data_IF_500921992735
#
_entry.id   IF_500921992735
#
_cell.length_a   1.000
_cell.length_b   1.000
_cell.length_c   1.000
_cell.angle_alpha   90.00
_cell.angle_beta   90.00
_cell.angle_gamma   90.00
#
_symmetry.space_group_name_H-M   'P 1'
#
loop_
_entity.id
_entity.type
_entity.pdbx_description
1 polymer ?
#
# COMPACT_ATOMS: atom_id res chain seq x y z
N UNK A 1 -31.09 -13.59 16.28
CA UNK A 1 -31.54 -13.00 14.96
C UNK A 1 -31.40 -14.31 13.86
N UNK A 2 -32.42 -14.16 13.23
CA UNK A 2 -32.41 -15.33 11.96
C UNK A 2 -31.50 -14.95 10.91
N UNK A 3 -30.58 -15.55 10.62
CA UNK A 3 -29.21 -15.17 9.45
C UNK A 3 -30.32 -14.90 8.09
N UNK A 4 -31.40 -15.88 7.80
CA UNK A 4 -32.46 -15.44 6.61
C UNK A 4 -32.83 -14.17 6.08
N UNK A 5 -33.81 -14.09 7.51
CA UNK A 5 -34.60 -12.74 7.47
C UNK A 5 -33.52 -11.74 6.88
N UNK A 6 -32.27 -11.82 7.47
CA UNK A 6 -31.05 -10.72 7.16
C UNK A 6 -30.47 -10.51 6.12
N UNK A 7 -30.59 -11.49 5.78
CA UNK A 7 -30.12 -11.98 4.23
C UNK A 7 -31.08 -11.11 2.96
N UNK A 8 -32.13 -11.64 3.51
CA UNK A 8 -33.55 -11.72 2.45
C UNK A 8 -33.61 -10.02 2.45
N UNK A 9 -33.67 -9.23 3.74
CA UNK A 9 -33.78 -7.81 3.69
C UNK A 9 -32.74 -7.48 2.71
N UNK A 10 -31.14 -7.68 2.66
CA UNK A 10 -30.25 -6.86 2.22
C UNK A 10 -30.57 -7.38 0.34
N UNK A 11 -30.84 -8.24 -0.17
CA UNK A 11 -31.18 -8.90 -0.90
C UNK A 11 -32.36 -8.16 -1.84
N UNK A 12 -33.42 -7.64 -1.31
CA UNK A 12 -34.48 -7.30 -1.30
C UNK A 12 -34.56 -5.45 -1.52
N UNK A 13 -33.03 -5.08 -1.04
CA UNK A 13 -32.92 -3.85 -1.11
C UNK A 13 -32.58 -2.83 -0.40
N UNK A 14 -33.56 -3.27 1.29
CA UNK A 14 -34.30 -2.90 2.06
C UNK A 14 -32.79 -2.36 2.88
N UNK A 15 -32.57 -1.34 3.53
CA UNK A 15 -31.93 -0.82 4.82
C UNK A 15 -31.84 -1.85 6.08
N UNK A 16 -30.56 -2.11 6.16
CA UNK A 16 -30.66 -2.70 7.61
C UNK A 16 -30.06 -1.75 8.63
N UNK A 17 -30.57 -1.97 9.74
CA UNK A 17 -30.62 -1.64 10.93
C UNK A 17 -28.51 -1.46 11.65
N UNK A 18 -28.40 -0.62 12.22
CA UNK A 18 -26.79 -0.91 12.54
C UNK A 18 -27.06 -2.06 13.80
N UNK A 19 -27.85 -2.23 14.55
CA UNK A 19 -27.66 -3.37 15.48
C UNK A 19 -27.84 -4.43 14.94
N UNK A 20 -28.38 -4.91 13.78
CA UNK A 20 -28.66 -6.38 13.34
C UNK A 20 -27.39 -6.26 11.94
N UNK A 21 -26.64 -5.43 11.84
CA UNK A 21 -25.65 -5.49 11.10
C UNK A 21 -24.28 -5.43 12.44
N UNK A 22 -24.38 -5.46 13.58
CA UNK A 22 -23.55 -5.50 14.36
C UNK A 22 -23.80 -6.91 15.05
N UNK A 23 -24.89 -7.48 15.22
CA UNK A 23 -25.40 -8.92 15.69
C UNK A 23 -24.79 -9.53 14.50
N UNK A 24 -25.12 -9.61 13.35
CA UNK A 24 -24.74 -10.65 11.98
C UNK A 24 -23.05 -10.64 12.69
N UNK A 25 -22.44 -9.74 12.34
CA UNK A 25 -20.84 -9.36 12.30
C UNK A 25 -20.40 -10.38 13.21
N UNK A 26 -20.82 -10.08 14.74
CA UNK A 26 -20.65 -10.81 16.35
C UNK A 26 -21.20 -12.23 15.89
N UNK A 27 -22.39 -12.82 15.09
CA UNK A 27 -22.55 -14.23 14.99
C UNK A 27 -22.12 -14.77 14.21
N UNK A 28 -21.36 -14.14 13.09
CA UNK A 28 -20.59 -14.84 12.12
C UNK A 28 -18.96 -14.96 12.55
N UNK A 29 -18.37 -14.29 13.58
CA UNK A 29 -17.41 -14.28 13.85
C UNK A 29 -17.11 -15.20 14.97
N UNK A 30 -18.24 -15.52 15.68
CA UNK A 30 -18.29 -16.53 16.74
C UNK A 30 -19.02 -17.69 16.31
N UNK A 31 -18.86 -17.93 14.78
CA UNK A 31 -19.79 -19.56 14.00
C UNK A 31 -20.61 -19.53 14.19
N UNK A 32 -21.89 -18.94 14.99
CA UNK A 32 -23.32 -19.00 14.94
C UNK A 32 -23.87 -18.67 13.51
N UNK A 33 -22.98 -18.06 12.58
CA UNK A 33 -23.93 -17.81 11.19
C UNK A 33 -22.69 -18.37 10.38
N UNK A 34 -23.05 -19.54 9.71
CA UNK A 34 -22.69 -20.44 8.78
C UNK A 34 -21.97 -19.54 7.19
N UNK A 35 -20.45 -19.66 6.96
CA UNK A 35 -19.92 -19.40 5.60
C UNK A 35 -20.92 -19.29 4.52
N UNK A 36 -21.76 -19.74 4.07
CA UNK A 36 -23.07 -19.70 3.27
C UNK A 36 -23.79 -18.76 3.01
N UNK A 37 -24.12 -18.49 4.41
CA UNK A 37 -25.13 -17.22 4.92
C UNK A 37 -24.22 -15.87 5.01
N UNK A 38 -22.94 -16.08 5.36
CA UNK A 38 -22.22 -14.56 5.26
C UNK A 38 -21.75 -14.29 3.70
N UNK A 39 -21.63 -15.57 3.10
CA UNK A 39 -21.39 -15.35 1.33
C UNK A 39 -22.80 -14.92 0.43
N UNK A 40 -24.16 -15.39 0.90
CA UNK A 40 -25.01 -15.11 0.58
C UNK A 40 -25.64 -13.32 0.71
N UNK A 41 -25.33 -12.96 2.26
CA UNK A 41 -25.07 -11.88 2.60
C UNK A 41 -24.36 -10.96 1.92
N UNK A 42 -23.01 -11.13 1.46
CA UNK A 42 -21.83 -10.32 1.20
C UNK A 42 -22.05 -10.19 -0.30
N UNK A 43 -22.91 -11.34 -1.24
CA UNK A 43 -23.05 -11.22 -2.45
C UNK A 43 -24.74 -10.26 -2.38
N UNK A 44 -25.51 -10.48 -1.73
CA UNK A 44 -26.38 -9.05 -1.59
C UNK A 44 -25.95 -8.09 -1.57
N UNK A 45 -25.44 -7.30 -0.65
CA UNK A 45 -24.21 -6.60 -0.39
C UNK A 45 -23.56 -6.10 -1.64
N UNK A 46 -22.96 -6.72 -2.51
CA UNK A 46 -22.32 -6.34 -3.51
C UNK A 46 -23.24 -6.11 -4.65
N UNK A 47 -24.48 -6.79 -4.79
CA UNK A 47 -25.28 -6.34 -5.89
C UNK A 47 -26.33 -5.19 -5.62
N UNK A 48 -26.56 -4.91 -4.18
CA UNK A 48 -27.91 -3.89 -3.84
C UNK A 48 -26.49 -2.42 -2.97
N UNK A 49 -26.31 -2.69 -2.54
CA UNK A 49 -24.48 -1.52 -2.27
C UNK A 49 -25.20 -1.64 -1.02
N UNK A 50 -24.25 -0.49 0.31
CA UNK A 50 -24.61 -0.05 1.39
C UNK A 50 -24.46 1.05 1.53
N UNK A 51 -25.93 1.91 2.42
CA UNK A 51 -25.64 3.44 2.26
C UNK A 51 -24.54 3.54 3.73
N UNK A 52 -23.88 4.86 3.36
CA UNK A 52 -22.92 5.66 4.68
C UNK A 52 -23.12 4.92 6.02
N UNK A 53 -24.49 5.14 6.60
CA UNK A 53 -24.51 4.49 8.17
C UNK A 53 -24.26 3.20 7.88
N UNK A 54 -24.78 2.38 6.76
CA UNK A 54 -24.88 1.05 7.12
C UNK A 54 -23.17 0.20 6.89
N UNK A 55 -22.50 0.96 6.00
CA UNK A 55 -20.54 0.96 5.67
C UNK A 55 -20.49 0.96 7.12
N UNK A 56 -20.77 2.52 7.76
CA UNK A 56 -20.01 2.50 9.27
C UNK A 56 -20.65 1.63 10.37
N UNK A 57 -21.62 1.10 10.45
CA UNK A 57 -21.98 0.36 10.88
C UNK A 57 -20.88 -1.03 10.91
N UNK A 58 -21.20 -1.95 9.70
CA UNK A 58 -20.16 -2.70 9.25
C UNK A 58 -18.75 -2.22 9.73
N UNK A 59 -18.16 -1.26 9.06
CA UNK A 59 -16.91 -0.93 9.46
C UNK A 59 -16.41 -0.98 11.45
N UNK A 60 -17.49 -0.32 12.36
CA UNK A 60 -17.75 -0.62 13.72
C UNK A 60 -17.34 -2.26 14.04
N UNK A 61 -18.66 -2.75 13.62
CA UNK A 61 -18.55 -4.48 13.61
C UNK A 61 -17.10 -4.76 13.85
N UNK A 62 -16.81 -4.51 12.74
CA UNK A 62 -15.80 -5.48 12.31
C UNK A 62 -13.81 -5.21 13.31
N UNK A 63 -14.11 -3.76 13.29
CA UNK A 63 -13.42 -2.97 14.35
C UNK A 63 -12.88 -3.59 15.89
N UNK A 64 -14.56 -3.61 15.86
CA UNK A 64 -14.90 -3.90 17.65
C UNK A 64 -14.62 -5.72 17.76
N UNK A 65 -14.72 -6.64 16.73
CA UNK A 65 -14.39 -7.92 16.96
C UNK A 65 -13.18 -8.16 17.63
N UNK A 66 -12.07 -7.24 17.50
CA UNK A 66 -10.71 -7.83 17.98
C UNK A 66 -10.10 -6.81 19.03
N UNK A 67 -8.63 -6.75 19.14
CA UNK A 67 -8.20 -5.75 19.66
C UNK A 67 -8.07 -4.39 19.14
N UNK A 68 -8.60 -3.34 19.80
CA UNK A 68 -8.40 -2.29 19.36
C UNK A 68 -6.91 -1.89 20.14
N UNK A 69 -5.85 -1.07 19.64
CA UNK A 69 -4.67 -0.70 20.04
C UNK A 69 -4.50 0.55 20.62
N UNK A 70 -4.49 0.41 22.24
CA UNK A 70 -4.46 1.59 23.04
C UNK A 70 -3.09 2.28 22.24
N UNK A 71 -2.54 3.51 21.48
CA UNK A 71 -1.43 3.97 21.17
C UNK A 71 -0.99 5.38 22.46
N UNK A 72 -2.27 5.32 23.35
CA UNK A 72 -2.05 6.06 24.66
C UNK A 72 -0.40 7.26 25.16
N UNK A 73 0.48 5.78 25.39
CA UNK A 73 1.45 5.67 25.59
C UNK A 73 2.60 6.10 24.93
N UNK A 74 2.43 6.46 23.42
CA UNK A 74 2.74 7.12 22.99
C UNK A 74 2.99 8.25 22.91
N UNK A 75 4.35 9.59 23.21
CA UNK A 75 4.24 10.94 23.10
C UNK A 75 4.09 11.43 21.59
N UNK A 76 3.37 12.29 21.70
CA UNK A 76 2.92 12.80 20.33
C UNK A 76 1.98 12.21 19.58
N UNK A 77 1.64 12.92 18.43
CA UNK A 77 0.44 12.54 17.12
C UNK A 77 0.82 11.53 16.71
N UNK A 78 0.37 10.63 16.86
CA UNK A 78 0.23 9.04 15.96
C UNK A 78 -0.30 9.41 14.25
N UNK A 79 0.48 9.53 13.03
CA UNK A 79 -0.35 9.43 12.18
C UNK A 79 -0.22 7.83 11.28
N UNK A 80 -1.18 7.09 10.82
CA UNK A 80 -0.93 6.09 10.15
C UNK A 80 -1.18 6.33 8.52
N UNK A 81 -0.51 5.87 7.67
CA UNK A 81 -0.57 6.02 6.56
C UNK A 81 -1.23 4.40 5.60
N UNK A 82 -1.87 4.33 4.93
CA UNK A 82 -2.68 2.93 4.24
C UNK A 82 -2.65 3.50 2.96
N UNK A 83 -2.14 2.41 2.17
CA UNK A 83 -1.94 2.63 0.47
C UNK A 83 -3.01 1.17 -0.22
N UNK A 84 -3.69 1.54 -1.11
CA UNK A 84 -4.61 0.57 -1.53
C UNK A 84 -3.65 -0.65 -2.57
N UNK A 85 -2.36 -0.44 -2.61
CA UNK A 85 -1.94 -0.98 -3.46
C UNK A 85 -1.23 -0.91 -4.47
N UNK A 86 -0.12 -1.29 -5.33
CA UNK A 86 -0.61 -1.39 -6.84
C UNK A 86 1.33 -1.62 -7.14
N UNK A 87 1.54 -1.42 -8.39
CA UNK A 87 2.91 -1.83 -8.97
C UNK A 87 4.21 -0.62 -8.58
N UNK A 88 5.03 -1.24 -7.96
CA UNK A 88 6.38 -0.11 -7.82
C UNK A 88 6.00 0.38 -6.08
N UNK A 89 4.67 -0.29 -5.56
CA UNK A 89 4.84 0.80 -4.33
C UNK A 89 5.44 1.10 -3.07
N UNK A 90 6.33 1.47 -3.55
CA UNK A 90 7.99 1.75 -2.11
C UNK A 90 7.53 2.60 -1.32
N UNK A 91 6.37 3.51 -1.74
CA UNK A 91 5.84 4.76 -0.85
C UNK A 91 5.98 4.64 0.51
N UNK A 92 5.63 3.79 1.69
CA UNK A 92 5.40 3.35 3.15
C UNK A 92 6.56 3.55 3.46
N UNK A 93 7.89 3.06 2.68
CA UNK A 93 9.10 3.09 2.92
C UNK A 93 9.78 4.43 3.04
N UNK A 94 9.51 5.18 2.61
CA UNK A 94 10.07 6.36 1.86
C UNK A 94 9.55 7.64 3.14
N UNK A 95 8.28 7.58 2.87
CA UNK A 95 7.10 8.55 3.84
C UNK A 95 7.58 8.23 5.37
N UNK A 96 7.36 7.27 5.96
CA UNK A 96 7.56 6.70 7.34
C UNK A 96 8.57 7.57 7.72
N UNK A 97 9.77 7.26 7.14
CA UNK A 97 11.19 7.70 7.88
C UNK A 97 11.10 9.12 7.28
N UNK A 98 11.02 9.62 6.65
CA UNK A 98 11.02 11.46 6.53
C UNK A 98 10.03 12.18 7.17
N UNK A 99 8.22 11.45 7.47
CA UNK A 99 7.41 12.37 8.07
C UNK A 99 7.98 12.08 10.22
N UNK A 100 8.64 11.02 10.28
CA UNK A 100 9.92 10.31 11.66
C UNK A 100 10.38 11.58 11.97
N UNK A 101 11.33 11.97 10.57
CA UNK A 101 12.52 12.92 10.62
C UNK A 101 11.85 13.75 11.06
N UNK A 102 10.51 14.60 10.15
CA UNK A 102 10.06 15.62 10.85
C UNK A 102 9.47 15.62 12.14
N UNK A 103 9.40 14.59 13.12
CA UNK A 103 8.72 14.65 14.06
C UNK A 103 7.40 13.87 14.38
N UNK A 104 6.44 13.34 13.69
CA UNK A 104 5.48 12.28 13.80
C UNK A 104 5.62 11.32 14.21
N UNK A 105 4.75 10.85 15.21
CA UNK A 105 4.92 9.16 15.36
C UNK A 105 4.11 8.59 14.81
N UNK A 106 4.54 7.51 13.75
CA UNK A 106 4.72 6.68 12.72
C UNK A 106 4.70 5.20 13.66
N UNK A 107 3.42 4.87 14.10
CA UNK A 107 3.32 3.24 15.09
C UNK A 107 2.01 2.12 13.58
N UNK A 108 3.24 1.81 12.69
CA UNK A 108 2.62 1.52 11.41
C UNK A 108 2.66 -0.17 11.87
N UNK A 109 0.82 -1.27 11.65
CA UNK A 109 0.97 -2.35 10.94
C UNK A 109 0.63 -2.64 9.81
N UNK A 110 1.49 -2.90 9.90
CA UNK A 110 1.48 -3.61 7.84
C UNK A 110 1.23 -5.33 7.64
N UNK A 111 0.85 -5.53 6.40
CA UNK A 111 0.61 -6.80 5.67
C UNK A 111 1.60 -7.22 4.63
N UNK A 112 1.97 -8.54 4.83
CA UNK A 112 2.54 -9.30 3.84
C UNK A 112 1.93 -9.09 1.36
N UNK A 113 2.94 -8.92 0.79
CA UNK A 113 1.53 -9.12 -0.59
C UNK A 113 1.28 -10.28 -1.02
N UNK A 114 0.38 -10.52 -1.76
CA UNK A 114 0.04 -11.29 -2.45
C UNK A 114 -0.28 -10.78 -3.75
N UNK A 115 0.20 -12.05 -5.02
CA UNK A 115 -0.30 -11.88 -6.14
C UNK A 115 1.17 -10.84 -7.02
N UNK A 116 0.60 -10.07 -7.87
CA UNK A 116 1.42 -8.84 -8.31
C UNK A 116 1.86 -8.07 -7.33
N UNK A 117 1.28 -7.62 -6.46
CA UNK A 117 1.63 -6.29 -5.82
C UNK A 117 2.20 -7.21 -4.33
N UNK A 118 4.05 -6.25 -4.40
CA UNK A 118 4.72 -5.80 -3.47
C UNK A 118 4.06 -5.62 -2.00
N UNK A 119 4.63 -6.16 -0.95
CA UNK A 119 4.04 -6.60 0.45
C UNK A 119 5.34 -5.51 1.45
N UNK A 120 4.63 -4.73 1.75
CA UNK A 120 6.12 -3.73 3.05
C UNK A 120 6.44 -4.57 3.86
N UNK A 121 6.08 -5.51 4.47
CA UNK A 121 6.39 -6.47 5.54
C UNK A 121 8.21 -7.36 4.56
N UNK A 122 7.54 -7.72 3.32
CA UNK A 122 8.23 -8.55 2.41
C UNK A 122 9.82 -7.94 2.20
N UNK A 123 9.56 -6.65 1.74
CA UNK A 123 10.41 -5.60 1.11
C UNK A 123 11.35 -5.54 2.26
N UNK A 124 11.16 -5.04 3.72
CA UNK A 124 11.85 -4.89 4.92
C UNK A 124 12.53 -6.23 5.31
N UNK A 125 12.18 -7.71 4.95
CA UNK A 125 12.35 -8.98 4.91
C UNK A 125 13.66 -8.43 4.65
N UNK A 126 13.57 -8.56 3.36
CA UNK A 126 14.57 -8.36 2.49
C UNK A 126 16.22 -8.07 3.09
N UNK A 127 16.00 -7.24 3.78
CA UNK A 127 17.04 -6.35 4.60
C UNK A 127 17.57 -7.33 6.11
N UNK A 128 18.84 -8.34 5.84
CA UNK A 128 19.30 -9.00 6.69
C UNK A 128 18.81 -8.86 8.09
N UNK A 129 18.42 -9.38 9.13
CA UNK A 129 18.57 -9.41 10.24
C UNK A 129 16.88 -8.36 10.64
N UNK A 130 16.15 -7.85 9.73
CA UNK A 130 15.23 -7.28 10.51
C UNK A 130 14.14 -7.85 10.66
N UNK A 131 13.66 -7.56 11.65
CA UNK A 131 12.39 -8.48 12.18
C UNK A 131 11.17 -7.42 12.06
N UNK A 132 10.58 -8.08 11.82
CA UNK A 132 8.93 -7.46 11.50
C UNK A 132 7.93 -7.93 12.79
N UNK A 133 8.42 -9.08 13.54
CA UNK A 133 7.36 -8.60 15.11
C UNK A 133 8.45 -8.07 16.31
N UNK A 134 7.70 -7.30 16.78
CA UNK A 134 8.27 -6.72 18.27
C UNK A 134 7.29 -7.09 19.24
N UNK A 135 7.45 -7.40 20.73
CA UNK A 135 6.55 -7.03 21.84
C UNK A 135 5.86 -5.38 21.71
N UNK A 136 4.68 -5.79 22.67
CA UNK A 136 3.79 -4.88 22.51
C UNK A 136 5.22 -3.41 23.26
N UNK A 137 5.55 -3.88 24.72
CA UNK A 137 6.57 -2.99 24.95
C UNK A 137 7.59 -2.32 23.80
N UNK A 138 8.46 -3.20 22.96
CA UNK A 138 8.99 -3.04 22.18
C UNK A 138 8.73 -1.99 21.47
N UNK A 139 7.59 -1.99 20.53
CA UNK A 139 7.25 -1.57 19.60
C UNK A 139 7.08 0.11 20.27
N UNK A 140 6.05 -0.04 21.55
CA UNK A 140 5.76 0.98 21.98
C UNK A 140 7.14 2.42 22.35
N UNK A 141 8.21 1.42 22.88
CA UNK A 141 9.19 2.27 22.74
C UNK A 141 10.27 2.71 21.66
N UNK A 142 10.26 1.89 20.94
CA UNK A 142 10.63 2.18 19.74
C UNK A 142 10.36 3.29 18.90
N UNK A 143 8.73 3.41 18.92
CA UNK A 143 7.95 4.88 19.01
C UNK A 143 8.30 5.96 19.29
N UNK A 144 7.90 5.94 20.87
CA UNK A 144 8.72 6.91 21.77
C UNK A 144 9.84 7.45 21.13
N UNK A 145 11.23 6.62 21.33
CA UNK A 145 12.27 6.69 21.03
C UNK A 145 12.96 7.13 19.58
N UNK A 146 12.57 6.61 19.17
CA UNK A 146 12.99 7.33 17.21
C UNK A 146 11.56 7.51 16.12
N UNK A 147 10.40 7.58 16.55
CA UNK A 147 9.33 7.63 15.93
C UNK A 147 8.58 7.73 14.95
N UNK A 148 9.47 6.00 15.15
CA UNK A 148 8.53 5.21 14.12
C UNK A 148 9.21 3.66 14.12
N UNK A 149 8.40 2.89 13.90
CA UNK A 149 8.35 1.14 14.26
C UNK A 149 7.23 0.62 12.46
N UNK A 150 7.81 -0.33 12.13
CA UNK A 150 6.45 -0.83 11.38
C UNK A 150 6.72 -2.53 11.63
N UNK A 151 5.46 -3.26 11.40
CA UNK A 151 5.45 -4.53 12.26
C UNK A 151 4.45 -5.24 11.91
N UNK A 152 4.14 -6.51 11.45
CA UNK A 152 3.02 -7.55 10.67
C UNK A 152 1.84 -7.44 11.99
N UNK A 153 0.66 -7.17 11.33
CA UNK A 153 -0.84 -6.90 12.10
C UNK A 153 -0.65 -8.71 12.77
N UNK A 154 -1.49 -8.13 14.08
CA UNK A 154 -2.00 -9.23 14.80
C UNK A 154 -3.25 -10.55 14.35
N UNK A 155 -3.14 -11.58 14.48
CA UNK A 155 -4.08 -12.25 14.05
C UNK A 155 -5.81 -11.61 14.93
N UNK A 156 -5.79 -10.57 15.33
CA UNK A 156 -6.43 -10.41 16.84
C UNK A 156 -6.78 -9.27 16.30
N UNK A 157 -6.09 -8.32 15.46
CA UNK A 157 -6.80 -7.25 14.77
C UNK A 157 -8.03 -6.83 13.72
N UNK A 158 -9.14 -7.00 14.32
CA UNK A 158 -10.70 -6.59 13.49
C UNK A 158 -10.78 -8.37 12.86
N UNK A 159 -10.67 -9.65 13.62
CA UNK A 159 -10.81 -10.80 12.71
C UNK A 159 -11.79 -11.23 12.27
N UNK A 160 -13.04 -10.45 12.22
CA UNK A 160 -14.59 -10.57 11.60
C UNK A 160 -13.70 -9.77 9.60
N UNK A 161 -12.98 -9.17 10.11
CA UNK A 161 -12.51 -8.66 8.49
C UNK A 161 -11.61 -9.96 7.89
N UNK A 162 -10.66 -10.75 8.55
CA UNK A 162 -9.96 -11.47 8.20
C UNK A 162 -10.73 -12.93 7.74
N UNK A 163 -12.06 -12.88 8.17
CA UNK A 163 -13.15 -13.93 8.18
C UNK A 163 -13.58 -13.69 6.50
N UNK A 164 -14.30 -12.32 6.65
CA UNK A 164 -15.19 -11.41 5.87
C UNK A 164 -14.09 -12.18 4.49
N UNK A 165 -13.49 -11.68 4.46
CA UNK A 165 -11.94 -11.15 2.90
C UNK A 165 -11.81 -12.65 2.73
N UNK A 166 -11.75 -13.57 3.49
CA UNK A 166 -11.30 -15.19 2.97
C UNK A 166 -12.60 -15.36 2.12
N UNK A 167 -13.48 -15.23 3.07
CA UNK A 167 -15.24 -15.31 2.00
C UNK A 167 -15.20 -14.58 0.98
N UNK A 168 -14.57 -13.26 1.05
CA UNK A 168 -15.29 -12.47 -0.65
C UNK A 168 -14.14 -12.78 -1.72
N UNK A 169 -13.03 -12.92 -1.17
CA UNK A 169 -11.91 -13.61 -2.22
C UNK A 169 -12.20 -15.18 -3.01
N UNK A 170 -12.92 -15.80 -2.37
CA UNK A 170 -13.58 -16.78 -2.53
C UNK A 170 -14.98 -16.97 -3.92
N UNK A 171 -15.47 -16.04 -3.60
CA UNK A 171 -17.21 -15.97 -3.65
C UNK A 171 -17.44 -14.67 -4.84
N UNK A 172 -16.22 -13.75 -5.60
CA UNK A 172 -15.56 -13.03 -6.22
C UNK A 172 -16.84 -11.24 -5.98
N UNK A 173 -17.17 -10.97 -4.75
CA UNK A 173 -17.37 -10.07 -3.91
C UNK A 173 -16.43 -8.74 -3.22
N UNK A 174 -15.30 -9.28 -4.10
CA UNK A 174 -14.39 -8.24 -3.49
C UNK A 174 -14.11 -6.63 -3.89
N UNK A 175 -14.76 -6.37 -4.75
CA UNK A 175 -14.81 -5.63 -5.75
C UNK A 175 -16.14 -4.42 -5.83
N UNK A 176 -16.44 -4.76 -4.05
CA UNK A 176 -17.49 -3.59 -3.34
C UNK A 176 -17.49 -2.64 -2.94
N UNK A 177 -17.51 -1.40 -3.37
CA UNK A 177 -17.13 0.13 -2.22
C UNK A 177 -17.15 -0.43 -1.05
N UNK A 178 -18.29 -0.60 -0.31
CA UNK A 178 -18.42 -0.31 1.18
C UNK A 178 -17.54 -1.73 1.59
N UNK A 179 -17.53 -2.90 0.56
CA UNK A 179 -17.22 -3.75 1.55
C UNK A 179 -15.30 -3.88 1.71
N UNK A 180 -14.83 -2.70 0.36
CA UNK A 180 -13.45 -1.93 0.34
C UNK A 180 -12.78 -1.18 1.85
N UNK A 181 -14.31 -0.50 1.53
CA UNK A 181 -14.14 0.85 2.39
C UNK A 181 -13.81 0.30 4.09
N UNK A 182 -14.84 -0.88 4.37
CA UNK A 182 -15.10 -0.72 5.97
C UNK A 182 -13.71 -2.17 6.06
N UNK A 183 -13.23 -2.90 5.53
CA UNK A 183 -12.50 -3.79 5.52
C UNK A 183 -11.11 -2.94 5.83
N UNK A 184 -10.41 -1.91 4.86
CA UNK A 184 -9.22 -1.04 4.88
C UNK A 184 -9.44 -0.62 6.59
N UNK A 185 -11.13 0.17 6.78
CA UNK A 185 -11.41 1.57 7.88
C UNK A 185 -11.39 1.16 8.91
N UNK A 186 -11.89 -0.38 9.39
CA UNK A 186 -12.05 -1.55 10.75
C UNK A 186 -10.49 -1.77 11.11
N UNK A 187 -9.39 -1.98 10.43
CA UNK A 187 -8.32 -1.76 10.72
C UNK A 187 -7.23 -0.99 10.79
N UNK A 188 -7.84 0.54 10.51
CA UNK A 188 -7.04 1.33 10.57
C UNK A 188 -7.58 2.14 11.46
N UNK A 189 -8.77 2.13 11.96
CA UNK A 189 -9.46 2.41 13.46
C UNK A 189 -8.82 1.19 14.42
N UNK A 190 -8.95 0.36 14.31
CA UNK A 190 -8.65 -0.65 15.36
C UNK A 190 -6.87 -0.55 15.55
N UNK A 191 -5.90 -0.02 14.83
CA UNK A 191 -4.62 0.13 15.35
C UNK A 191 -4.46 1.59 16.01
N UNK A 192 -5.38 2.54 15.76
CA UNK A 192 -5.45 3.47 17.35
C UNK A 192 -4.77 4.92 17.11
N UNK A 193 -4.38 4.84 16.06
CA UNK A 193 -3.88 5.69 15.61
C UNK A 193 -4.44 7.26 15.52
N UNK A 194 -3.90 8.61 15.97
CA UNK A 194 -4.59 9.86 15.76
C UNK A 194 -5.68 10.19 14.75
N UNK A 195 -4.58 10.14 13.50
CA UNK A 195 -4.95 10.50 12.29
C UNK A 195 -4.53 9.37 11.12
N UNK A 196 -5.35 9.58 10.22
CA UNK A 196 -5.02 8.50 8.77
C UNK A 196 -5.07 9.62 7.84
N UNK A 197 -3.96 8.76 6.95
CA UNK A 197 -3.47 9.27 4.98
C UNK A 197 -4.09 7.99 4.42
N UNK A 198 -4.92 8.17 3.33
CA UNK A 198 -4.85 7.26 2.43
C UNK A 198 -4.34 7.86 1.09
N UNK A 199 -3.59 6.36 0.44
CA UNK A 199 -2.97 6.67 -0.34
C UNK A 199 -4.01 5.37 -1.86
N UNK A 200 -4.80 6.11 -2.06
CA UNK A 200 -6.27 5.33 -3.35
C UNK A 200 -5.61 5.27 -4.81
N UNK A 201 -5.11 4.13 -5.22
CA UNK A 201 -4.53 3.85 -6.19
C UNK A 201 -5.60 3.74 -7.18
N UNK A 202 -5.20 3.83 -8.28
CA UNK A 202 -6.39 3.85 -9.47
C UNK A 202 -5.33 3.28 -10.61
N UNK A 203 -6.10 3.00 -11.57
CA UNK A 203 -5.41 2.53 -13.22
C UNK A 203 -5.50 0.94 -13.34
N UNK A 204 -4.56 0.36 -14.20
CA UNK A 204 -4.26 -0.93 -14.71
C UNK A 204 -3.19 -1.74 -13.51
N UNK A 205 -2.67 -0.81 -12.85
CA UNK A 205 -1.28 -1.55 -12.00
C UNK A 205 -2.18 -1.53 -10.41
N UNK A 206 -3.85 -1.29 -10.33
CA UNK A 206 -4.33 -0.81 -9.13
C UNK A 206 -5.58 -1.81 -9.08
N UNK A 207 -6.07 -2.22 -7.83
CA UNK A 207 -7.79 -2.64 -7.59
C UNK A 207 -8.67 -1.99 -8.16
N UNK A 208 -8.97 -0.67 -8.17
CA UNK A 208 -9.70 0.59 -8.61
C UNK A 208 -9.35 0.60 -9.98
N UNK A 209 -9.87 0.42 -10.77
CA UNK A 209 -9.35 0.32 -12.61
C UNK A 209 -10.18 1.88 -13.05
N UNK A 210 -10.71 2.74 -12.38
CA UNK A 210 -11.01 4.17 -12.87
C UNK A 210 -11.34 5.35 -11.39
N UNK A 211 -10.66 6.08 -12.11
CA UNK A 211 -10.91 7.32 -11.14
C UNK A 211 -11.62 7.96 -10.62
N UNK A 212 -12.42 7.66 -10.96
CA UNK A 212 -14.12 7.75 -10.57
C UNK A 212 -14.53 6.74 -9.38
N UNK A 213 -14.22 5.32 -9.69
CA UNK A 213 -14.50 4.42 -8.46
C UNK A 213 -13.54 4.45 -7.49
N UNK A 214 -11.94 4.66 -7.84
CA UNK A 214 -11.19 5.45 -6.78
C UNK A 214 -11.78 6.63 -5.63
N UNK A 215 -12.21 7.40 -6.39
CA UNK A 215 -13.09 8.97 -5.77
C UNK A 215 -14.23 8.66 -4.80
N UNK A 216 -14.61 7.58 -5.51
CA UNK A 216 -16.03 6.91 -4.44
C UNK A 216 -15.27 6.13 -3.01
N UNK A 217 -14.72 5.48 -3.13
CA UNK A 217 -13.92 4.26 -2.46
C UNK A 217 -13.09 5.54 -1.51
N UNK A 218 -12.11 6.48 -1.69
CA UNK A 218 -11.47 7.71 -1.46
C UNK A 218 -12.32 8.26 -0.08
N UNK A 219 -13.83 8.82 -1.07
CA UNK A 219 -14.87 9.54 0.03
C UNK A 219 -15.11 8.53 1.13
N UNK A 220 -16.16 7.38 0.42
CA UNK A 220 -16.47 6.29 1.61
C UNK A 220 -15.27 6.17 2.78
N UNK A 221 -14.16 5.97 2.28
CA UNK A 221 -13.13 5.68 3.29
C UNK A 221 -12.77 7.09 4.65
N UNK A 222 -12.80 8.40 4.27
CA UNK A 222 -12.64 9.74 4.64
C UNK A 222 -13.80 9.88 5.31
N UNK A 223 -15.09 9.49 4.70
CA UNK A 223 -16.44 9.66 6.36
C UNK A 223 -16.46 9.09 6.94
N UNK A 224 -16.02 7.58 6.51
CA UNK A 224 -15.88 6.62 8.02
C UNK A 224 -15.06 7.09 8.90
N UNK A 225 -13.71 7.39 8.61
CA UNK A 225 -12.56 7.91 9.32
C UNK A 225 -13.26 9.43 9.76
N UNK A 226 -13.73 9.85 9.69
CA UNK A 226 -14.07 11.40 10.06
C UNK A 226 -15.65 10.79 11.21
N UNK A 227 -16.32 10.18 10.35
CA UNK A 227 -17.62 9.66 11.43
C UNK A 227 -17.24 8.96 12.49
N UNK A 228 -15.96 8.46 12.71
CA UNK A 228 -15.18 7.51 14.05
C UNK A 228 -14.54 8.75 15.19
N UNK A 229 -14.44 10.18 14.66
CA UNK A 229 -13.57 11.24 15.24
C UNK A 229 -12.05 11.32 15.29
N UNK A 230 -11.63 9.83 13.87
CA UNK A 230 -10.03 10.66 13.53
C UNK A 230 -10.10 11.09 12.18
N UNK A 231 -9.45 12.53 12.12
CA UNK A 231 -9.16 13.28 10.88
C UNK A 231 -8.29 12.44 9.58
N UNK A 232 -9.07 12.33 8.49
CA UNK A 232 -8.71 11.15 7.69
C UNK A 232 -8.88 12.19 6.33
N UNK A 233 -7.69 11.91 5.58
CA UNK A 233 -7.45 12.61 4.33
C UNK A 233 -7.16 11.38 3.00
N UNK A 234 -7.66 11.49 2.07
CA UNK A 234 -7.28 10.62 0.37
C UNK A 234 -6.49 11.27 -0.44
N UNK A 235 -5.07 10.73 -0.58
CA UNK A 235 -4.94 11.37 -2.36
C UNK A 235 -5.14 10.35 -3.30
N UNK A 236 -5.87 10.55 -4.06
CA UNK A 236 -5.84 9.51 -5.05
C UNK A 236 -4.35 9.82 -6.29
N UNK A 237 -4.03 8.75 -6.51
CA UNK A 237 -2.97 8.40 -7.11
C UNK A 237 -2.75 7.57 -8.27
N UNK A 238 -2.49 7.91 -9.34
CA UNK A 238 -2.43 7.28 -10.71
C UNK A 238 -1.39 5.86 -11.04
N UNK A 239 -2.30 4.38 -10.98
CA UNK A 239 -1.18 3.77 -11.37
C UNK A 239 -1.41 2.56 -12.69
N UNK A 240 -1.58 3.74 -13.83
CA UNK A 240 -1.88 3.75 -15.21
C UNK A 240 -0.09 3.62 -15.72
N UNK A 241 0.90 3.44 -14.87
CA UNK A 241 2.41 3.15 -15.00
C UNK A 241 3.06 2.64 -13.42
N UNK A 242 3.92 1.92 -13.42
CA UNK A 242 4.56 1.64 -12.74
C UNK A 242 4.41 2.87 -11.25
N UNK A 243 4.79 2.88 -10.02
CA UNK A 243 5.13 4.37 -9.09
C UNK A 243 6.31 4.36 -9.18
N UNK A 244 7.16 3.81 -8.90
CA UNK A 244 8.51 3.66 -8.66
C UNK A 244 9.12 3.11 -9.58
N UNK A 245 10.87 2.92 -9.80
CA UNK A 245 11.46 2.62 -10.76
C UNK A 245 11.81 0.44 -10.38
N UNK A 246 11.35 0.27 -9.06
CA UNK A 246 11.92 -0.51 -8.93
C UNK A 246 10.73 -1.59 -8.56
N UNK A 247 10.59 -2.92 -8.96
CA UNK A 247 9.66 -3.95 -8.94
C UNK A 247 10.33 -4.71 -8.04
N UNK A 248 10.38 -5.44 -6.79
CA UNK A 248 10.88 -6.83 -6.13
C UNK A 248 11.46 -6.08 -4.32
N UNK A 249 11.29 -6.86 -3.97
CA UNK A 249 11.43 -6.64 -2.35
C UNK A 249 13.07 -5.89 -2.23
N UNK A 250 13.83 -6.75 -2.09
CA UNK A 250 15.37 -5.90 -1.93
C UNK A 250 15.52 -4.80 -2.86
N UNK A 251 15.03 -4.77 -4.21
CA UNK A 251 14.69 -3.59 -5.09
C UNK A 251 14.32 -2.54 -4.65
N UNK A 252 12.78 -1.98 -4.21
CA UNK A 252 12.62 -1.44 -3.98
C UNK A 252 13.25 -1.07 -2.15
N UNK A 253 13.68 -1.93 -1.64
CA UNK A 253 14.44 -1.23 -0.90
C UNK A 253 16.42 0.09 -1.37
N UNK A 254 16.14 -0.75 -1.95
CA UNK A 254 17.22 -0.28 -2.53
C UNK A 254 17.05 1.39 -3.29
N UNK A 255 16.00 1.22 -4.14
CA UNK A 255 15.03 2.74 -4.69
C UNK A 255 14.45 3.14 -3.42
N UNK A 256 14.07 2.72 -2.17
CA UNK A 256 13.92 3.78 -0.69
C UNK A 256 15.33 4.53 -0.97
N UNK A 257 16.44 4.20 -0.32
CA UNK A 257 17.68 4.43 -0.50
C UNK A 257 18.14 5.51 -1.54
N UNK A 258 17.58 5.57 -2.66
CA UNK A 258 18.09 6.57 -4.01
C UNK A 258 16.96 7.76 -3.72
N UNK A 259 15.73 7.42 -3.19
CA UNK A 259 14.83 8.46 -3.67
C UNK A 259 15.25 9.43 -1.86
N UNK A 260 15.80 8.77 -0.63
CA UNK A 260 15.93 8.74 0.57
C UNK A 260 17.45 9.89 0.10
N UNK A 261 18.35 9.77 -0.31
CA UNK A 261 19.25 10.17 -1.21
C UNK A 261 19.02 11.49 -2.02
N UNK A 262 17.67 12.24 -2.53
CA UNK A 262 17.50 12.89 -3.49
C UNK A 262 17.57 12.61 -5.00
N UNK A 263 17.74 11.16 -5.11
CA UNK A 263 17.60 10.42 -6.17
C UNK A 263 16.92 9.77 -6.51
N UNK A 264 16.09 8.97 -7.88
CA UNK A 264 14.63 8.29 -7.79
C UNK A 264 14.03 9.12 -8.34
N UNK A 265 12.73 7.83 -9.19
CA UNK A 265 11.87 8.47 -10.38
C UNK A 265 10.83 9.70 -9.78
N UNK A 266 10.28 10.54 -10.65
CA UNK A 266 9.72 11.26 -10.49
C UNK A 266 8.59 11.46 -9.56
N UNK A 267 7.84 10.25 -10.45
CA UNK A 267 6.63 9.96 -9.70
C UNK A 267 6.24 9.24 -8.44
N UNK A 268 6.83 8.22 -7.89
CA UNK A 268 7.13 8.04 -6.43
C UNK A 268 7.89 9.20 -6.12
N UNK A 269 8.77 10.09 -6.29
CA UNK A 269 9.32 11.61 -5.47
C UNK A 269 7.56 12.20 -4.82
N UNK A 270 7.02 12.45 -6.27
CA UNK A 270 5.58 13.46 -5.66
C UNK A 270 4.79 12.53 -4.91
N UNK A 271 4.29 11.59 -5.24
CA UNK A 271 3.16 10.64 -4.25
C UNK A 271 4.22 10.93 -2.89
N UNK A 272 5.08 10.66 -2.63
CA UNK A 272 5.94 10.81 -1.38
C UNK A 272 5.86 11.78 -0.80
N UNK A 273 6.13 12.60 -1.36
CA UNK A 273 5.89 14.50 -0.77
C UNK A 273 4.28 15.12 -0.32
N UNK A 274 3.74 14.22 -1.56
CA UNK A 274 2.44 14.87 -1.07
C UNK A 274 1.75 14.04 0.10
N UNK A 275 1.95 12.54 -0.16
CA UNK A 275 0.82 11.88 1.01
C UNK A 275 1.28 12.50 2.85
N UNK A 276 3.10 12.33 2.43
CA UNK A 276 3.92 12.83 3.70
C UNK A 276 3.76 14.53 4.32
N UNK A 277 3.58 15.48 3.33
CA UNK A 277 2.75 17.09 3.60
C UNK A 277 1.71 16.57 4.05
N UNK A 278 0.52 15.53 4.10
CA UNK A 278 -0.64 15.79 4.55
C UNK A 278 -0.65 15.09 6.01
N UNK A 279 0.79 14.00 6.28
CA UNK A 279 0.80 13.62 7.55
C UNK A 279 1.01 14.23 8.53
N UNK A 280 2.10 15.34 7.73
CA UNK A 280 2.40 16.47 8.99
C UNK A 280 1.63 17.61 8.72
N UNK A 281 0.59 17.91 8.11
CA UNK A 281 -0.66 18.65 8.51
C UNK A 281 -1.49 17.89 9.21
N UNK A 282 -1.63 16.81 9.34
CA UNK A 282 -2.71 15.81 10.02
C UNK A 282 -2.26 15.93 11.56
N UNK A 283 -0.80 15.81 11.68
CA UNK A 283 0.34 15.90 12.96
C UNK A 283 -0.13 17.20 13.44
N UNK A 284 -0.32 18.66 13.04
CA UNK A 284 -0.44 19.94 13.37
C UNK A 284 1.04 20.63 13.20
N UNK A 285 1.59 19.64 12.43
CA UNK A 285 3.45 20.10 12.24
C UNK A 285 3.48 21.62 11.19
N UNK A 286 1.87 21.53 10.53
CA UNK A 286 2.32 22.65 9.45
C UNK A 286 1.13 22.95 9.32
N UNK A 287 0.38 24.03 8.44
CA UNK A 287 -0.85 24.66 8.72
C UNK A 287 -1.19 24.05 7.02
N UNK A 288 -0.28 23.80 6.00
CA UNK A 288 -0.27 23.82 4.39
C UNK A 288 -0.32 22.67 4.04
N UNK A 289 -0.51 21.90 3.14
CA UNK A 289 0.51 20.88 2.47
C UNK A 289 1.43 21.18 1.80
N UNK A 290 1.58 22.48 1.34
CA UNK A 290 2.79 23.06 0.51
C UNK A 290 4.15 23.41 1.26
N UNK A 291 3.67 24.05 2.51
CA UNK A 291 4.85 23.85 4.19
C UNK A 291 5.34 21.90 3.98
N UNK A 292 4.34 21.69 4.26
CA UNK A 292 4.69 19.87 4.50
C UNK A 292 5.20 19.57 3.23
N UNK A 293 5.53 19.60 2.03
CA UNK A 293 6.26 19.29 0.95
C UNK A 293 7.58 20.27 0.76
N UNK A 294 7.46 21.31 1.55
CA UNK A 294 8.99 22.23 1.69
C UNK A 294 10.03 21.48 3.01
N UNK A 295 9.32 21.09 4.21
CA UNK A 295 9.79 20.41 5.13
C UNK A 295 10.27 18.65 4.83
N UNK A 296 9.72 18.52 3.83
CA UNK A 296 9.61 16.72 3.59
C UNK A 296 11.17 17.07 2.87
N UNK A 297 11.29 17.71 1.51
CA UNK A 297 12.22 17.61 0.93
C UNK A 297 13.51 18.60 1.44
N UNK A 298 13.63 19.19 2.39
CA UNK A 298 14.50 19.78 3.33
C UNK A 298 15.17 18.32 3.95
N UNK A 299 14.32 17.64 4.53
CA UNK A 299 14.67 16.30 4.93
C UNK A 299 15.42 15.15 4.00
N UNK A 300 14.98 15.19 2.73
CA UNK A 300 15.74 14.31 1.62
C UNK A 300 16.92 15.07 1.16
N UNK A 301 16.80 16.22 1.44
CA UNK A 301 18.22 17.39 0.48
C UNK A 301 19.96 17.24 2.12
N UNK A 302 18.91 17.18 3.59
CA UNK A 302 20.38 17.73 4.30
C UNK A 302 20.49 16.00 4.52
N UNK A 303 20.02 15.30 3.72
CA UNK A 303 19.86 13.50 4.28
C UNK A 303 19.46 12.99 5.90
N UNK A 304 19.06 13.81 6.60
CA UNK A 304 17.97 13.58 7.75
C UNK A 304 16.91 12.27 7.91
N UNK A 305 16.32 12.29 6.58
CA UNK A 305 15.61 11.36 6.09
C UNK A 305 16.06 10.15 5.94
N UNK A 306 17.01 9.65 5.16
CA UNK A 306 17.89 8.80 4.56
C UNK A 306 18.39 8.18 6.20
N UNK A 307 18.77 9.26 7.14
CA UNK A 307 19.45 8.66 8.54
C UNK A 307 18.74 8.30 9.36
N UNK A 308 17.16 9.06 9.27
CA UNK A 308 15.89 8.28 9.93
C UNK A 308 15.79 6.67 9.47
N UNK A 309 15.79 6.36 8.40
CA UNK A 309 15.58 5.03 7.33
C UNK A 309 16.83 3.84 7.97
N UNK A 310 17.85 4.14 8.01
CA UNK A 310 18.79 4.06 8.36
C UNK A 310 18.83 3.20 10.34
N UNK A 311 18.64 4.50 11.13
CA UNK A 311 17.77 4.58 12.59
C UNK A 311 16.74 3.58 12.63
N UNK A 312 15.95 3.29 11.66
CA UNK A 312 14.56 2.62 11.90
C UNK A 312 15.05 0.86 11.35
N UNK A 313 16.03 0.76 10.29
CA UNK A 313 16.13 -0.79 10.29
C UNK A 313 16.96 -1.13 11.08
N UNK A 314 17.97 -0.31 12.17
CA UNK A 314 18.84 -0.83 12.92
C UNK A 314 18.11 -0.85 14.32
N UNK A 315 16.83 -0.40 14.79
CA UNK A 315 16.55 -0.59 15.15
C UNK A 315 15.53 -1.69 15.79
N UNK A 316 14.94 -2.10 14.45
CA UNK A 316 14.83 -3.84 14.34
C UNK A 316 15.40 -4.67 14.07
N UNK A 317 16.44 -4.56 13.93
CA UNK A 317 17.84 -5.44 14.19
C UNK A 317 18.29 -5.62 12.49
N UNK A 318 17.74 -4.90 11.71
CA UNK A 318 18.73 -5.11 10.05
C UNK A 318 20.14 -4.22 9.91
N UNK A 319 20.61 -4.88 8.88
CA UNK A 319 21.98 -4.68 8.50
C UNK A 319 22.09 -3.84 7.70
N UNK A 320 22.28 -2.46 7.94
CA UNK A 320 22.59 -1.40 7.35
C UNK A 320 23.93 -1.18 6.83
N UNK A 321 24.88 -1.96 6.43
CA UNK A 321 25.88 -1.53 5.49
C UNK A 321 25.87 -1.70 4.40
N UNK A 322 24.88 -2.02 4.17
CA UNK A 322 24.78 -1.55 2.23
C UNK A 322 24.68 -0.29 1.90
N UNK A 323 23.80 0.74 3.00
CA UNK A 323 23.78 1.76 2.58
C UNK A 323 24.65 2.48 3.02
N UNK A 324 24.74 3.27 1.18
CA UNK A 324 25.91 4.34 0.60
C UNK A 324 27.08 3.65 0.25
N UNK A 325 27.43 2.54 0.18
CA UNK A 325 28.68 1.55 -0.13
C UNK A 325 27.74 0.69 -1.22
N UNK A 326 26.94 0.41 -1.40
CA UNK A 326 26.38 -1.20 -2.33
C UNK A 326 25.06 -1.07 -2.00
N UNK A 327 24.54 -1.13 -3.36
CA UNK A 327 22.92 -1.78 -3.30
C UNK A 327 22.64 -3.27 -2.94
N UNK A 328 21.78 -3.03 -2.04
CA UNK A 328 21.44 -4.79 -1.54
C UNK A 328 21.26 -5.62 -2.38
N UNK A 329 20.38 -5.39 -3.43
CA UNK A 329 20.22 -6.84 -4.63
C UNK A 329 21.68 -6.69 -5.26
N UNK A 330 22.01 -7.76 -5.22
CA UNK A 330 23.48 -8.48 -6.08
C UNK A 330 23.14 -8.81 -7.35
N UNK A 331 23.69 -8.27 -8.49
CA UNK A 331 23.63 -8.47 -9.84
C UNK A 331 24.02 -10.36 -10.14
N UNK A 332 23.20 -11.02 -9.93
CA UNK A 332 24.07 -12.48 -9.93
C UNK A 332 23.45 -12.56 -10.80
N UNK A 333 22.23 -13.47 -11.21
CA UNK A 333 21.62 -13.37 -12.16
C UNK A 333 20.64 -12.26 -13.12
N UNK A 334 21.44 -11.23 -13.76
CA UNK A 334 20.42 -10.11 -14.47
C UNK A 334 20.92 -10.12 -15.76
N UNK A 335 19.70 -9.60 -16.19
CA UNK A 335 19.71 -9.45 -18.05
C UNK A 335 18.79 -7.83 -18.19
N UNK A 336 19.77 -7.39 -19.09
CA UNK A 336 19.16 -5.96 -19.60
C UNK A 336 18.30 -5.93 -20.51
N UNK A 337 17.66 -5.32 -21.15
CA UNK A 337 16.53 -5.34 -21.72
C UNK A 337 16.27 -4.04 -22.42
N UNK A 338 16.54 -3.75 -23.66
CA UNK A 338 16.96 -2.60 -24.56
C UNK A 338 15.69 -2.42 -25.30
N UNK A 339 15.82 -0.81 -25.62
CA UNK A 339 14.47 -0.51 -26.46
C UNK A 339 14.71 -0.81 -27.52
N UNK A 340 14.19 -1.32 -28.72
CA UNK A 340 14.56 -1.69 -30.75
C UNK A 340 14.27 -0.25 -31.54
N UNK A 341 13.32 0.50 -30.96
CA UNK A 341 13.23 1.65 -31.54
C UNK A 341 13.21 3.18 -30.60
N UNK A 342 13.81 4.63 -31.47
CA UNK A 342 13.55 5.63 -30.56
C UNK A 342 11.92 5.97 -30.23
N UNK A 343 11.61 7.36 -29.76
CA UNK A 343 10.54 7.83 -29.17
C UNK A 343 10.25 8.28 -28.32
N UNK A 344 9.06 7.88 -27.49
CA UNK A 344 8.69 8.57 -26.11
C UNK A 344 8.40 7.17 -25.56
N UNK A 345 7.85 6.97 -24.01
CA UNK A 345 7.23 6.05 -23.62
C UNK A 345 6.23 6.32 -23.18
N UNK A 346 4.84 6.07 -24.23
CA UNK A 346 3.45 6.46 -24.04
C UNK A 346 2.85 5.47 -22.64
N UNK A 347 3.27 4.38 -22.87
CA UNK A 347 3.10 3.71 -21.35
C UNK A 347 3.59 2.78 -21.32
N UNK A 348 3.39 2.48 -20.09
CA UNK A 348 4.46 1.42 -19.42
C UNK A 348 3.26 0.19 -18.58
N UNK A 349 2.99 -0.76 -18.81
CA UNK A 349 2.06 -1.97 -18.56
C UNK A 349 2.71 -2.14 -16.67
N UNK A 350 2.56 -2.06 -16.61
CA UNK A 350 2.93 -1.82 -14.25
C UNK A 350 2.37 -3.05 -13.99
N UNK A 351 1.13 -3.86 -14.60
CA UNK A 351 0.90 -5.04 -14.32
C UNK A 351 1.59 -6.17 -14.72
N UNK A 352 1.37 -6.06 -16.39
CA UNK A 352 2.25 -7.24 -16.55
C UNK A 352 3.86 -7.34 -16.06
N UNK A 353 4.29 -6.11 -15.91
CA UNK A 353 5.93 -6.05 -15.01
C UNK A 353 5.41 -7.06 -13.76
N UNK A 354 4.48 -6.26 -13.02
CA UNK A 354 4.03 -6.81 -12.04
C UNK A 354 4.11 -8.68 -11.60
N UNK A 355 3.36 -9.24 -12.87
CA UNK A 355 2.92 -10.16 -13.04
C UNK A 355 4.41 -11.20 -13.77
N UNK A 356 5.33 -10.69 -13.88
CA UNK A 356 6.41 -11.12 -14.39
C UNK A 356 7.61 -11.09 -13.19
N UNK A 357 8.00 -10.15 -12.51
CA UNK A 357 8.17 -10.33 -10.91
C UNK A 357 7.62 -11.14 -10.40
N UNK A 358 6.37 -11.79 -10.08
CA UNK A 358 5.81 -12.52 -9.42
C UNK A 358 6.21 -13.78 -9.91
N UNK A 359 6.35 -14.43 -11.49
CA UNK A 359 6.39 -15.00 -11.98
C UNK A 359 8.10 -16.03 -11.54
N UNK A 360 8.84 -14.88 -11.74
CA UNK A 360 10.05 -14.72 -11.29
C UNK A 360 10.73 -14.94 -10.07
N UNK A 361 9.76 -14.93 -9.15
CA UNK A 361 9.72 -15.70 -7.87
C UNK A 361 9.92 -14.12 -6.66
N UNK A 362 9.24 -12.89 -7.11
CA UNK A 362 9.60 -11.78 -6.00
C UNK A 362 8.17 -11.98 -5.61
N UNK A 363 6.87 -11.95 -6.12
CA UNK A 363 5.77 -12.69 -5.72
C UNK A 363 5.37 -13.90 -4.98
N UNK A 364 3.90 -13.64 -4.71
CA UNK A 364 3.12 -15.16 -3.99
C UNK A 364 2.10 -14.92 -4.86
N UNK A 365 2.07 -16.39 -5.78
CA UNK A 365 0.79 -16.82 -6.32
C UNK A 365 0.07 -17.45 -5.25
N UNK A 366 0.15 -18.31 -4.43
CA UNK A 366 -0.48 -18.47 -3.13
C UNK A 366 0.35 -18.21 -1.89
N UNK A 367 -0.80 -18.14 -1.02
CA UNK A 367 -0.49 -17.49 0.14
C UNK A 367 0.96 -17.87 0.69
N UNK A 368 1.18 -19.37 0.83
CA UNK A 368 2.33 -20.16 1.46
C UNK A 368 3.64 -20.25 0.68
N UNK A 369 3.18 -19.39 -0.52
CA UNK A 369 4.76 -19.77 -1.28
C UNK A 369 5.68 -19.09 -0.76
N UNK A 370 7.29 -19.08 -0.89
CA UNK A 370 8.59 -18.89 -0.45
C UNK A 370 8.83 -18.30 -1.67
N UNK A 371 8.80 -16.63 -1.27
CA UNK A 371 9.52 -15.58 -2.24
C UNK A 371 10.87 -15.67 -1.76
N UNK A 372 11.30 -14.85 -3.36
CA UNK A 372 12.83 -14.60 -3.01
C UNK A 372 13.06 -13.06 -3.38
N UNK A 373 13.40 -12.91 -1.89
CA UNK A 373 13.75 -11.41 -1.92
C UNK A 373 14.87 -10.44 -2.70
N UNK A 374 15.24 -11.35 -3.78
CA UNK A 374 16.28 -10.58 -4.85
C UNK A 374 15.78 -10.62 -5.87
N UNK A 375 15.29 -11.31 -6.13
CA UNK A 375 14.59 -11.18 -7.75
C UNK A 375 13.25 -9.97 -8.23
N UNK A 376 13.20 -9.64 -8.90
CA UNK A 376 12.32 -8.58 -9.54
C UNK A 376 13.01 -7.76 -11.16
N UNK A 377 12.79 -6.59 -10.82
CA UNK A 377 13.06 -5.57 -11.96
C UNK A 377 13.21 -4.24 -11.62
N UNK A 378 13.97 -3.41 -12.26
CA UNK A 378 14.51 -2.09 -12.38
C UNK A 378 14.32 -1.62 -13.87
N UNK A 379 14.09 -0.77 -13.41
CA UNK A 379 13.25 0.18 -14.79
C UNK A 379 14.30 1.15 -14.76
N UNK A 380 14.75 1.49 -16.13
CA UNK A 380 15.54 3.27 -16.23
C UNK A 380 15.18 3.96 -16.77
N UNK A 381 13.55 3.76 -17.43
CA UNK A 381 12.66 4.83 -17.92
C UNK A 381 11.64 4.91 -17.56
N UNK A 382 10.72 5.76 -17.16
CA UNK A 382 9.72 6.04 -16.59
C UNK A 382 8.92 6.78 -17.67
N UNK A 383 7.42 7.02 -17.73
CA UNK A 383 6.51 7.19 -18.49
C UNK A 383 6.85 8.28 -19.08
N UNK A 384 6.63 8.35 -20.20
CA UNK A 384 6.65 9.92 -20.79
C UNK A 384 8.83 10.33 -21.09
N UNK A 385 9.23 9.77 -20.77
CA UNK A 385 10.69 9.64 -21.09
C UNK A 385 10.50 9.49 -22.15
N UNK A 386 11.68 10.43 -23.01
CA UNK A 386 12.32 9.79 -24.19
C UNK A 386 13.36 8.79 -24.10
N UNK A 387 13.32 7.88 -25.14
CA UNK A 387 14.12 6.80 -25.08
C UNK A 387 15.11 6.90 -27.06
N UNK A 388 15.88 6.16 -27.31
CA UNK A 388 16.73 5.96 -28.18
C UNK A 388 16.66 4.38 -28.55
N UNK A 389 17.22 4.06 -29.66
CA UNK A 389 17.09 2.68 -29.96
C UNK A 389 18.23 1.91 -29.07
N UNK A 390 18.43 0.79 -28.58
CA UNK A 390 19.38 0.68 -27.71
C UNK A 390 19.61 0.99 -25.99
N UNK A 391 18.45 1.93 -26.11
CA UNK A 391 18.79 2.46 -24.52
C UNK A 391 18.24 0.94 -23.46
N UNK A 392 18.61 1.14 -22.30
CA UNK A 392 17.87 0.21 -21.47
C UNK A 392 16.81 0.68 -20.75
N UNK A 393 15.67 -0.35 -20.87
CA UNK A 393 14.20 -0.14 -20.44
C UNK A 393 14.19 -0.42 -19.05
N UNK A 394 14.80 -1.53 -19.08
CA UNK A 394 14.88 -2.50 -17.72
C UNK A 394 15.75 -3.33 -17.26
N UNK A 395 16.13 -3.66 -16.10
CA UNK A 395 16.84 -5.04 -15.67
C UNK A 395 16.23 -6.19 -14.73
N UNK A 396 15.75 -7.18 -15.67
CA UNK A 396 15.19 -8.28 -14.91
C UNK A 396 16.37 -9.14 -14.11
N UNK A 397 16.36 -8.99 -12.93
CA UNK A 397 16.70 -9.98 -11.62
C UNK A 397 16.20 -11.43 -11.60
N UNK A 398 16.89 -12.34 -12.10
CA UNK A 398 16.78 -13.69 -11.63
C UNK A 398 17.01 -14.54 -10.40
N UNK A 399 16.48 -15.47 -10.12
CA UNK A 399 17.33 -16.35 -9.07
C UNK A 399 18.45 -17.34 -10.10
N UNK A 400 19.77 -17.94 -9.51
CA UNK A 400 20.65 -18.21 -10.23
C UNK A 400 20.49 -19.28 -10.72
N UNK A 401 20.95 -19.29 -12.06
CA UNK A 401 20.66 -20.18 -12.87
C UNK A 401 19.74 -20.24 -13.92
N UNK A 402 18.35 -19.28 -13.12
CA UNK A 402 17.32 -19.38 -13.94
C UNK A 402 17.48 -18.77 -15.13
N UNK A 403 16.86 -19.21 -16.48
CA UNK A 403 16.62 -19.31 -18.02
C UNK A 403 15.75 -18.39 -17.68
N UNK A 404 15.78 -16.47 -18.16
CA UNK A 404 14.59 -15.82 -18.34
C UNK A 404 14.57 -15.10 -19.51
N UNK A 405 15.29 -15.67 -20.68
CA UNK A 405 15.12 -15.65 -21.98
C UNK A 405 13.26 -15.47 -22.61
N UNK A 406 12.47 -16.08 -21.85
CA UNK A 406 10.60 -16.15 -22.30
C UNK A 406 10.48 -14.67 -21.48
N UNK A 407 10.80 -13.90 -20.92
CA UNK A 407 10.37 -12.64 -19.97
C UNK A 407 11.01 -11.41 -21.02
N UNK A 408 11.94 -11.54 -22.10
CA UNK A 408 12.51 -10.67 -22.07
C UNK A 408 11.56 -9.62 -23.71
N UNK A 409 10.41 -10.74 -24.18
CA UNK A 409 9.45 -10.19 -24.95
C UNK A 409 8.55 -10.00 -24.36
N UNK A 410 8.24 -10.15 -23.41
CA UNK A 410 6.90 -9.59 -22.54
C UNK A 410 6.63 -8.31 -22.13
N UNK A 411 8.47 -8.27 -21.05
CA UNK A 411 8.85 -6.94 -20.70
C UNK A 411 8.70 -5.62 -21.54
N UNK A 412 9.79 -6.10 -23.42
CA UNK A 412 9.25 -5.19 -23.79
C UNK A 412 8.35 -4.72 -24.61
N UNK A 413 7.37 -5.43 -24.71
CA UNK A 413 6.28 -5.30 -25.11
C UNK A 413 5.13 -4.41 -24.06
N UNK A 414 5.44 -4.43 -22.65
CA UNK A 414 5.24 -3.63 -21.50
C UNK A 414 5.70 -2.22 -21.76
N UNK A 415 6.73 -1.70 -22.20
CA UNK A 415 6.63 -0.35 -23.07
C UNK A 415 6.49 0.04 -24.59
N UNK A 416 5.21 0.75 -24.73
CA UNK A 416 4.41 1.32 -25.66
C UNK A 416 5.95 2.45 -25.53
N UNK A 417 6.52 2.16 -26.50
CA UNK A 417 7.26 3.46 -27.12
C UNK A 417 6.58 4.34 -28.71
N UNK A 418 6.20 5.42 -28.30
CA UNK A 418 5.82 6.82 -29.33
C UNK A 418 6.29 7.44 -30.12
N UNK A 419 6.30 7.34 -31.67
CA UNK A 419 7.59 8.07 -32.40
C UNK A 419 7.39 9.57 -31.85
N UNK A 420 6.39 10.15 -31.18
CA UNK A 420 5.93 11.32 -31.11
C UNK A 420 5.94 11.92 -29.29
N UNK A 421 6.15 12.95 -28.47
CA UNK A 421 5.60 12.71 -27.43
C UNK A 421 4.30 13.36 -27.17
N UNK A 422 3.86 12.79 -26.46
CA UNK A 422 2.78 12.50 -26.03
C UNK A 422 2.12 14.23 -25.40
N UNK A 423 0.99 14.80 -25.72
CA UNK A 423 0.63 16.35 -25.98
C UNK A 423 -0.20 15.92 -24.00
N UNK A 424 -0.69 15.39 -23.40
CA UNK A 424 -1.08 15.09 -22.47
C UNK A 424 -0.70 14.01 -21.36
N UNK A 425 0.00 14.69 -20.35
CA UNK A 425 0.64 13.36 -20.11
C UNK A 425 -0.36 13.84 -17.84
N UNK A 426 -0.89 12.43 -18.02
CA UNK A 426 -1.77 12.23 -16.55
C UNK A 426 -0.41 12.77 -15.55
N UNK A 427 -1.25 13.52 -14.38
CA UNK A 427 -0.38 13.98 -13.34
C UNK A 427 -0.62 12.61 -12.37
N UNK A 428 0.49 12.14 -11.91
CA UNK A 428 0.64 10.77 -10.43
C UNK A 428 -0.35 11.10 -9.34
N UNK A 429 -0.49 12.28 -9.06
CA UNK A 429 -1.30 12.70 -7.85
C UNK A 429 -2.90 13.12 -8.69
N UNK A 430 -3.87 12.58 -8.65
CA UNK A 430 -5.19 13.15 -9.13
C UNK A 430 -5.91 14.09 -8.64
N UNK A 431 -6.39 13.83 -6.96
CA UNK A 431 -6.87 14.50 -6.23
C UNK A 431 -6.64 14.36 -5.19
N UNK A 432 -6.63 15.43 -4.28
CA UNK A 432 -7.13 14.99 -2.63
C UNK A 432 -8.52 15.34 -2.11
N UNK A 433 -8.58 14.35 -1.08
CA UNK A 433 -9.99 14.72 -0.85
C UNK A 433 -9.88 14.86 1.21
N UNK A 434 -10.10 16.00 1.42
CA UNK A 434 -9.47 16.04 2.57
C UNK A 434 -11.41 16.23 3.71
N UNK A 435 -11.12 15.44 4.79
CA UNK A 435 -12.30 15.30 5.94
C UNK A 435 -12.20 16.25 7.10
#
# INVERSE_FOLDING_TARGET
>A
MWPVDFIEEKRDGKEQSTSRIKKFIEDYTQGRVADYQAAAWLMAVYLKGMNERETAALTEAMRNSGEIVDLSAIEGVTVDKHSTGGIADTTTLIVAPLVAAAGVKVAKMSGRGLGFTGGTLDKLESVPGFRITLSKEEFFNQVNRIGLAVIGQSGELAPADKLLYALRDATGTVESIPLIASSVMSKKLAGGADAIVLDVKYGDGAFMKTRERAFELARAMVDIGVAAGKPTTAVLTSMNAPLGMSIGNSLEIDEAVDVLSGRGGKRLKEVVLTVGAYMLKAAGLVTTAEEGRTVLQEHINDGSGLQKFKEFLEAQGGDTSFIGVRPLTKRINARDIRAEKSGFIGHVDGRALGEIAMETGAGRAHKDDVINLYTGLALHKEVYDKVEAGDFLCTLYGAEGADMSAYEERIRAAFQIEAAEPIEKEAVVAAVIDG
#
